data_IF_793126381388
#
_entry.id   IF_793126381388
#
_cell.length_a   1.000
_cell.length_b   1.000
_cell.length_c   1.000
_cell.angle_alpha   90.00
_cell.angle_beta   90.00
_cell.angle_gamma   90.00
#
_symmetry.space_group_name_H-M   'P 1'
#
loop_
_entity.id
_entity.type
_entity.pdbx_description
1 polymer ?
#
# COMPACT_ATOMS: atom_id res chain seq x y z
N UNK A 1 -35.87 -9.67 12.09
CA UNK A 1 -34.57 -8.49 11.79
C UNK A 1 -35.33 -7.30 10.52
N UNK A 2 -35.67 -5.99 11.60
CA UNK A 2 -36.14 -5.10 10.62
C UNK A 2 -34.46 -4.06 10.30
N UNK A 3 -34.64 -3.95 9.11
CA UNK A 3 -33.55 -3.39 8.69
C UNK A 3 -33.83 -1.21 8.70
N UNK A 4 -33.28 -1.22 9.43
CA UNK A 4 -33.55 0.33 9.95
C UNK A 4 -33.56 0.90 8.27
N UNK A 5 -34.25 2.15 8.09
CA UNK A 5 -33.56 2.90 6.74
C UNK A 5 -32.51 3.77 7.34
N UNK A 6 -31.07 3.80 6.40
CA UNK A 6 -30.45 4.86 6.39
C UNK A 6 -30.94 6.07 5.94
N UNK A 7 -30.91 6.82 6.65
CA UNK A 7 -31.74 8.15 6.18
C UNK A 7 -30.14 8.93 5.47
N UNK A 8 -30.59 9.85 4.16
CA UNK A 8 -29.72 10.18 3.64
C UNK A 8 -28.97 11.10 4.42
N UNK A 9 -27.43 11.37 4.23
CA UNK A 9 -26.95 12.67 4.91
C UNK A 9 -27.39 14.44 4.08
N UNK A 10 -28.24 14.89 5.02
CA UNK A 10 -28.35 16.50 4.62
C UNK A 10 -27.14 17.20 4.15
N UNK A 11 -27.45 17.69 2.88
CA UNK A 11 -25.81 18.27 2.38
C UNK A 11 -25.58 19.45 2.69
N UNK A 12 -26.17 20.12 3.56
CA UNK A 12 -26.23 21.69 3.82
C UNK A 12 -25.10 21.89 4.60
N UNK A 13 -24.56 21.63 5.48
CA UNK A 13 -23.62 21.97 6.36
C UNK A 13 -21.95 22.87 5.83
N UNK A 14 -22.56 24.04 5.22
CA UNK A 14 -21.19 25.11 5.45
C UNK A 14 -19.96 24.83 4.59
N UNK A 15 -19.82 25.63 3.60
CA UNK A 15 -18.64 25.79 3.03
C UNK A 15 -17.61 27.32 3.57
N UNK A 16 -18.00 27.48 5.03
CA UNK A 16 -18.02 29.01 5.35
C UNK A 16 -16.46 29.07 5.91
N UNK A 17 -16.01 27.88 6.75
CA UNK A 17 -14.54 27.11 7.59
C UNK A 17 -13.14 27.38 6.60
N UNK A 18 -13.42 27.41 5.60
CA UNK A 18 -12.23 26.86 4.56
C UNK A 18 -11.60 28.51 4.46
N UNK A 19 -12.13 29.98 4.44
CA UNK A 19 -11.30 31.28 4.02
C UNK A 19 -10.42 31.63 5.60
N UNK A 20 -10.83 31.72 7.01
CA UNK A 20 -10.18 31.74 7.73
C UNK A 20 -8.74 31.28 8.25
N UNK A 21 -8.78 29.59 7.71
CA UNK A 21 -7.58 28.95 7.74
C UNK A 21 -6.37 29.35 6.82
N UNK A 22 -7.54 29.68 5.56
CA UNK A 22 -5.76 30.13 4.56
C UNK A 22 -4.89 31.25 5.13
N UNK A 23 -5.41 32.32 6.08
CA UNK A 23 -4.83 33.43 6.03
C UNK A 23 -3.59 33.13 7.73
N UNK A 24 -4.02 32.47 8.22
CA UNK A 24 -3.43 31.83 9.64
C UNK A 24 -2.38 30.94 8.91
N UNK A 25 -2.91 30.14 7.55
CA UNK A 25 -1.58 29.18 7.58
C UNK A 25 -0.44 29.52 6.61
N UNK A 26 -0.54 30.99 5.93
CA UNK A 26 0.61 31.74 4.94
C UNK A 26 1.10 32.46 5.98
N UNK A 27 0.54 33.06 7.29
CA UNK A 27 1.52 33.84 8.47
C UNK A 27 2.61 32.83 9.05
N UNK A 28 1.88 31.38 9.31
CA UNK A 28 2.44 30.28 9.98
C UNK A 28 3.86 30.25 9.00
N UNK A 29 4.25 30.16 8.02
CA UNK A 29 4.76 29.61 7.00
C UNK A 29 6.01 31.02 6.88
N UNK A 30 5.40 32.04 7.15
CA UNK A 30 6.31 33.43 6.47
C UNK A 30 7.19 32.90 8.19
N UNK A 31 6.50 33.27 9.42
CA UNK A 31 7.38 32.92 10.62
C UNK A 31 8.02 31.75 10.96
N UNK A 32 7.70 30.42 10.70
CA UNK A 32 8.54 29.22 9.90
C UNK A 32 9.83 29.65 9.50
N UNK A 33 9.51 29.70 8.04
CA UNK A 33 10.94 30.37 7.05
C UNK A 33 11.61 31.89 7.71
N UNK A 34 11.33 32.38 8.42
CA UNK A 34 12.04 33.64 9.18
C UNK A 34 13.09 32.56 9.90
N UNK A 35 12.57 32.02 11.09
CA UNK A 35 13.21 31.48 12.41
C UNK A 35 13.88 30.44 11.69
N UNK A 36 14.08 29.68 10.62
CA UNK A 36 14.60 28.80 9.80
C UNK A 36 15.90 29.55 9.29
N UNK A 37 15.75 30.52 9.00
CA UNK A 37 16.88 31.70 8.44
C UNK A 37 17.43 32.02 9.28
N UNK A 38 17.15 32.32 10.48
CA UNK A 38 17.94 32.54 11.72
C UNK A 38 18.97 31.50 12.40
N UNK A 39 18.20 30.52 12.55
CA UNK A 39 18.87 28.98 12.97
C UNK A 39 19.87 29.21 11.92
N UNK A 40 19.71 28.99 10.06
CA UNK A 40 20.67 29.21 9.51
C UNK A 40 21.62 29.85 9.34
N UNK A 41 21.75 31.18 9.92
CA UNK A 41 22.59 32.02 10.26
C UNK A 41 23.16 31.78 11.40
N UNK A 42 22.85 31.19 12.35
CA UNK A 42 23.24 31.11 13.51
C UNK A 42 24.36 29.76 13.80
N UNK A 43 23.74 28.68 12.90
CA UNK A 43 24.57 27.42 12.74
C UNK A 43 25.98 27.78 11.92
N UNK A 44 25.63 28.67 10.61
CA UNK A 44 26.38 29.16 9.89
C UNK A 44 27.81 30.17 10.56
N UNK A 45 27.52 31.03 11.65
CA UNK A 45 28.31 31.43 12.73
C UNK A 45 28.71 30.59 13.58
N UNK A 46 28.66 29.55 14.07
CA UNK A 46 29.28 28.80 14.61
C UNK A 46 29.92 27.86 14.43
N UNK A 47 29.95 27.37 12.42
CA UNK A 47 30.92 26.71 11.76
C UNK A 47 31.92 27.42 11.54
N UNK A 48 31.53 28.63 11.07
CA UNK A 48 32.83 29.72 10.86
C UNK A 48 34.20 29.89 11.94
N UNK A 49 33.68 29.80 13.51
CA UNK A 49 34.28 29.43 14.43
C UNK A 49 35.27 28.16 14.47
N UNK A 50 34.70 27.47 14.15
CA UNK A 50 35.58 25.52 13.86
C UNK A 50 36.35 25.97 12.92
N UNK A 51 35.56 26.17 11.61
CA UNK A 51 36.46 25.73 10.44
C UNK A 51 36.70 27.04 9.42
N UNK A 52 37.60 27.55 10.50
CA UNK A 52 38.31 28.72 9.64
C UNK A 52 39.02 29.38 8.27
N UNK A 53 38.92 28.02 7.46
CA UNK A 53 39.31 28.24 6.20
C UNK A 53 38.97 28.25 4.85
N UNK A 54 37.60 27.92 5.10
CA UNK A 54 36.62 27.59 3.99
C UNK A 54 35.26 27.75 3.78
N UNK A 55 34.42 29.07 3.90
CA UNK A 55 33.64 29.31 3.89
C UNK A 55 32.11 28.63 2.98
N UNK A 56 32.55 28.14 1.99
CA UNK A 56 31.82 26.87 1.32
C UNK A 56 31.55 26.01 1.98
N UNK A 57 32.72 25.38 2.86
CA UNK A 57 32.32 23.88 3.97
C UNK A 57 31.51 24.56 4.91
N UNK A 58 31.74 25.63 5.39
CA UNK A 58 30.81 26.13 6.33
C UNK A 58 29.28 25.78 5.84
N UNK A 59 29.15 26.94 4.67
CA UNK A 59 27.67 27.10 4.33
C UNK A 59 27.30 25.83 4.23
N UNK A 60 27.77 24.78 3.71
CA UNK A 60 27.05 23.50 3.67
C UNK A 60 27.24 22.45 4.44
N UNK A 61 27.88 22.66 5.53
CA UNK A 61 27.93 22.15 6.89
C UNK A 61 26.59 22.82 7.62
N UNK A 62 26.04 24.02 7.42
CA UNK A 62 25.23 24.95 8.14
C UNK A 62 24.14 24.13 7.46
N UNK A 63 23.87 24.32 6.39
CA UNK A 63 22.58 23.85 5.48
C UNK A 63 21.98 22.43 5.22
N UNK A 64 23.67 21.50 5.64
CA UNK A 64 22.89 19.88 5.87
C UNK A 64 22.87 20.00 7.55
N UNK A 65 23.63 20.48 8.48
CA UNK A 65 22.72 20.33 9.97
C UNK A 65 21.60 20.90 10.29
N UNK A 66 20.92 22.24 9.55
CA UNK A 66 19.76 22.50 9.40
C UNK A 66 18.71 21.85 8.70
N UNK A 67 18.99 21.18 7.97
CA UNK A 67 17.98 20.00 6.84
C UNK A 67 18.03 18.34 8.09
N UNK A 68 19.39 18.11 8.56
CA UNK A 68 19.18 17.39 9.65
C UNK A 68 18.10 17.68 10.93
N UNK A 69 18.09 18.64 11.33
CA UNK A 69 17.46 18.94 12.14
C UNK A 69 16.05 18.94 11.87
N UNK A 70 15.58 19.90 10.98
CA UNK A 70 14.06 19.75 10.61
C UNK A 70 13.32 18.34 10.44
N UNK A 71 14.69 17.39 9.52
CA UNK A 71 14.14 15.92 9.23
C UNK A 71 13.94 15.62 10.62
N UNK A 72 14.78 15.72 11.37
CA UNK A 72 14.64 15.13 12.78
C UNK A 72 13.40 15.00 13.68
N UNK A 73 12.74 16.46 13.73
CA UNK A 73 11.52 17.21 14.14
C UNK A 73 10.62 16.75 13.22
N UNK A 74 10.39 16.86 12.21
CA UNK A 74 9.49 16.34 11.06
C UNK A 74 9.02 14.71 11.25
N UNK A 75 10.29 13.73 11.65
CA UNK A 75 10.33 12.67 12.23
C UNK A 75 9.58 12.16 13.52
N UNK A 76 9.81 12.95 14.48
CA UNK A 76 9.36 12.81 15.72
C UNK A 76 8.08 13.17 15.28
N UNK A 77 7.24 14.56 14.86
CA UNK A 77 6.04 14.96 14.63
C UNK A 77 5.30 13.55 13.80
N UNK A 78 5.62 12.79 13.15
CA UNK A 78 5.34 11.82 12.10
C UNK A 78 5.10 10.73 13.74
N UNK A 79 6.20 10.40 14.01
CA UNK A 79 6.43 9.22 15.02
C UNK A 79 5.05 9.48 16.27
N UNK A 80 4.90 10.34 16.35
CA UNK A 80 3.99 10.93 17.80
C UNK A 80 2.47 10.92 17.12
N UNK A 81 2.27 11.39 15.83
CA UNK A 81 0.94 10.94 15.28
C UNK A 81 0.67 9.27 15.05
N UNK A 82 1.45 8.64 14.63
CA UNK A 82 1.49 7.04 14.52
C UNK A 82 1.52 6.65 16.14
N UNK A 83 2.20 6.63 16.97
CA UNK A 83 1.73 6.49 18.27
C UNK A 83 0.15 6.67 18.99
N UNK A 84 -0.07 8.29 18.67
CA UNK A 84 -1.68 8.19 18.57
C UNK A 84 -2.88 7.61 18.09
N UNK A 85 -2.36 7.31 16.87
CA UNK A 85 -3.02 5.91 15.96
C UNK A 85 -2.96 4.84 16.35
N UNK A 86 -2.05 4.77 17.29
CA UNK A 86 -1.83 2.81 18.04
C UNK A 86 -1.36 2.06 16.91
N UNK A 87 -0.92 2.56 15.91
CA UNK A 87 0.00 2.06 14.67
C UNK A 87 1.07 0.96 15.65
N UNK A 88 0.68 -0.53 15.07
CA UNK A 88 1.72 -1.54 15.74
C UNK A 88 3.32 -1.08 15.15
N UNK A 89 3.67 -0.38 13.92
CA UNK A 89 5.12 -0.20 13.41
C UNK A 89 5.66 0.93 14.60
N UNK A 90 4.79 1.76 15.41
CA UNK A 90 5.27 2.98 15.69
C UNK A 90 6.46 2.16 17.22
N UNK A 91 7.59 2.76 17.39
CA UNK A 91 8.56 2.31 17.78
C UNK A 91 8.63 3.65 18.54
N UNK A 92 7.98 3.61 20.12
CA UNK A 92 8.72 4.44 21.21
C UNK A 92 10.07 4.84 21.39
N UNK A 93 10.88 4.10 21.26
CA UNK A 93 12.56 4.13 21.06
C UNK A 93 12.89 4.70 20.14
N UNK A 94 12.62 4.24 18.82
CA UNK A 94 13.24 5.55 18.22
C UNK A 94 12.56 6.75 17.94
N UNK A 95 11.20 7.40 18.31
CA UNK A 95 10.95 8.37 18.35
C UNK A 95 11.94 9.00 19.63
N UNK A 96 12.10 8.18 20.34
CA UNK A 96 13.09 9.24 21.80
C UNK A 96 14.57 9.44 21.51
N UNK A 97 14.84 8.07 20.84
CA UNK A 97 16.29 8.56 20.40
C UNK A 97 16.20 9.62 18.84
N UNK A 98 15.98 9.79 18.19
CA UNK A 98 15.61 10.80 17.34
C UNK A 98 15.16 12.34 18.07
N UNK A 99 14.09 12.23 19.05
CA UNK A 99 13.94 13.81 20.29
C UNK A 99 15.37 13.82 20.80
N UNK A 100 16.08 12.59 21.22
CA UNK A 100 17.16 13.09 21.89
C UNK A 100 18.64 13.31 21.31
N UNK A 101 18.53 13.08 19.79
CA UNK A 101 19.18 13.76 18.70
C UNK A 101 19.47 15.14 18.40
N UNK A 102 18.03 15.52 17.74
CA UNK A 102 17.41 16.56 17.51
C UNK A 102 17.74 17.88 19.08
N UNK A 103 17.84 17.25 20.13
CA UNK A 103 18.16 18.15 21.65
C UNK A 103 19.75 18.25 21.44
N UNK A 104 20.42 16.74 21.08
CA UNK A 104 21.51 16.88 21.20
C UNK A 104 22.10 18.21 20.21
N UNK A 105 21.80 18.05 19.31
CA UNK A 105 22.21 19.42 17.79
C UNK A 105 22.23 20.58 18.16
N UNK A 106 20.80 20.85 19.16
CA UNK A 106 20.45 22.55 19.54
C UNK A 106 21.59 22.33 20.61
N UNK A 107 21.57 21.94 21.75
CA UNK A 107 22.22 21.68 22.81
C UNK A 107 23.89 22.51 22.68
N UNK A 108 24.46 21.39 21.54
CA UNK A 108 25.65 21.23 20.83
C UNK A 108 26.16 22.50 20.54
N UNK A 109 24.91 23.05 19.62
CA UNK A 109 25.23 24.76 18.66
C UNK A 109 25.15 25.52 19.90
N UNK A 110 24.38 25.63 21.00
CA UNK A 110 24.34 26.56 22.03
C UNK A 110 25.66 26.64 22.55
N UNK A 111 25.92 25.04 23.33
CA UNK A 111 27.30 25.04 23.98
C UNK A 111 28.70 25.81 23.45
N UNK A 112 28.80 25.47 22.06
CA UNK A 112 29.61 25.97 20.75
C UNK A 112 29.83 27.57 21.46
N UNK A 113 28.55 28.36 21.08
CA UNK A 113 28.76 29.59 21.30
C UNK A 113 28.88 29.76 22.78
N UNK A 114 28.39 29.27 23.78
CA UNK A 114 29.08 29.71 24.93
C UNK A 114 30.76 29.76 25.23
N UNK A 115 30.88 28.65 25.00
CA UNK A 115 32.64 28.07 24.81
C UNK A 115 33.29 29.30 24.42
N UNK A 116 33.02 29.28 22.77
CA UNK A 116 33.71 30.08 22.23
C UNK A 116 32.89 31.39 20.89
N UNK A 117 33.20 32.43 22.22
CA UNK A 117 32.34 33.74 21.84
C UNK A 117 32.81 34.21 20.76
N UNK A 118 32.20 34.08 19.69
CA UNK A 118 32.49 34.82 18.31
C UNK A 118 32.29 36.75 18.21
N UNK A 119 33.20 37.37 18.03
CA UNK A 119 33.43 38.84 17.99
C UNK A 119 32.25 39.04 16.86
N UNK A 120 31.17 38.80 17.17
CA UNK A 120 29.79 39.62 16.60
C UNK A 120 29.55 40.99 16.40
N UNK A 121 30.53 41.11 15.19
CA UNK A 121 29.66 42.73 14.97
C UNK A 121 28.86 43.01 14.49
N UNK A 122 28.02 43.25 15.52
CA UNK A 122 26.30 43.87 15.29
C UNK A 122 25.02 42.91 16.13
N UNK A 123 24.72 43.76 17.59
CA UNK A 123 23.77 44.69 16.72
C UNK A 123 23.37 45.43 18.56
N UNK A 124 23.02 46.71 18.50
CA UNK A 124 23.39 47.80 19.48
C UNK A 124 22.80 47.58 20.20
N UNK A 125 23.11 46.66 21.93
CA UNK A 125 22.81 47.26 22.96
C UNK A 125 23.60 47.50 24.43
N UNK A 126 23.45 49.26 24.32
CA UNK A 126 24.50 49.39 25.57
C UNK A 126 23.59 49.34 26.77
N UNK A 127 23.85 47.95 26.76
CA UNK A 127 23.74 47.38 28.72
C UNK A 127 24.78 47.09 28.95
N UNK A 128 25.25 47.74 30.26
CA UNK A 128 26.56 47.01 30.96
C UNK A 128 26.82 45.83 31.35
N UNK A 129 25.71 44.48 30.77
CA UNK A 129 25.80 43.61 30.86
C UNK A 129 27.83 42.89 30.71
N UNK A 130 28.36 42.49 31.66
CA UNK A 130 29.49 42.22 31.07
C UNK A 130 29.52 41.33 29.64
N UNK A 131 30.27 41.39 29.53
CA UNK A 131 30.80 39.81 27.61
C UNK A 131 30.32 38.68 27.68
N UNK A 132 30.82 38.42 28.58
CA UNK A 132 30.13 36.78 29.20
C UNK A 132 28.23 36.77 29.25
N UNK A 133 27.68 37.25 29.88
CA UNK A 133 26.25 37.68 29.96
C UNK A 133 25.08 37.74 28.41
N UNK A 134 26.18 38.35 28.02
CA UNK A 134 25.80 38.91 26.23
C UNK A 134 26.04 37.72 25.84
N UNK A 135 26.82 36.74 25.61
CA UNK A 135 27.02 35.05 24.94
C UNK A 135 26.12 34.67 25.36
N UNK A 136 26.01 34.54 26.86
CA UNK A 136 24.72 33.27 27.01
C UNK A 136 23.54 33.77 26.94
N UNK A 137 23.15 35.41 27.17
CA UNK A 137 22.20 35.53 26.56
C UNK A 137 21.84 35.18 24.88
N UNK A 138 22.64 35.13 23.50
CA UNK A 138 22.54 34.87 22.53
C UNK A 138 22.12 33.64 22.29
N UNK A 139 23.20 32.98 23.32
CA UNK A 139 23.41 31.10 23.31
C UNK A 139 21.75 30.68 23.51
N UNK A 140 20.74 31.44 24.47
CA UNK A 140 19.54 31.16 25.00
C UNK A 140 18.36 31.45 24.38
N UNK A 141 18.85 32.33 23.64
CA UNK A 141 17.66 32.74 22.44
C UNK A 141 17.86 32.35 21.07
N UNK A 142 19.34 31.13 20.77
CA UNK A 142 19.41 30.17 19.70
C UNK A 142 18.93 29.52 20.12
N UNK A 143 18.66 28.71 21.23
CA UNK A 143 18.22 27.80 22.03
C UNK A 143 16.84 27.50 21.25
N UNK A 144 16.33 28.57 22.43
CA UNK A 144 14.53 28.88 21.99
C UNK A 144 14.15 28.98 20.38
N UNK A 145 15.17 29.34 19.80
CA UNK A 145 14.26 29.42 18.32
C UNK A 145 14.72 28.28 17.69
N UNK A 146 15.58 27.70 18.29
CA UNK A 146 15.76 26.54 17.54
C UNK A 146 14.51 25.65 18.08
N UNK A 147 14.03 25.30 19.24
CA UNK A 147 13.50 25.15 20.11
C UNK A 147 11.77 25.20 19.36
N UNK A 148 11.47 26.27 19.13
CA UNK A 148 10.12 26.51 18.76
C UNK A 148 10.12 26.23 17.15
N UNK A 149 11.30 25.90 16.34
CA UNK A 149 11.20 25.30 15.09
C UNK A 149 10.94 24.37 14.73
N UNK A 150 11.41 23.82 15.72
CA UNK A 150 11.68 22.05 15.75
C UNK A 150 10.13 22.07 16.27
N UNK A 151 9.42 22.17 17.26
CA UNK A 151 8.30 21.97 17.58
C UNK A 151 7.28 22.65 16.48
N UNK A 152 7.44 23.53 16.07
CA UNK A 152 6.57 24.08 14.76
C UNK A 152 6.41 22.92 13.80
N UNK A 153 7.51 22.44 13.41
CA UNK A 153 8.13 21.37 12.18
C UNK A 153 7.15 19.95 12.83
N UNK A 154 7.29 19.72 14.13
CA UNK A 154 6.64 18.69 14.71
C UNK A 154 5.69 18.30 14.97
N UNK A 155 4.48 19.67 15.52
CA UNK A 155 3.47 19.73 15.27
C UNK A 155 2.90 19.56 13.72
N UNK A 156 3.20 19.99 13.07
CA UNK A 156 2.79 20.09 11.44
C UNK A 156 2.75 18.99 10.93
N UNK A 157 3.94 18.45 11.28
CA UNK A 157 3.86 16.92 10.71
C UNK A 157 2.76 15.99 11.46
N UNK A 158 2.59 16.36 12.38
CA UNK A 158 2.08 15.71 13.53
C UNK A 158 0.42 15.50 13.10
N UNK A 159 -0.03 16.57 12.80
CA UNK A 159 -1.44 17.33 12.43
C UNK A 159 -1.71 17.11 10.82
N UNK A 160 -1.06 17.15 10.08
CA UNK A 160 -0.97 16.76 8.49
C UNK A 160 -0.90 15.04 8.41
N UNK A 161 0.19 14.21 9.19
CA UNK A 161 0.26 13.09 8.80
C UNK A 161 -0.81 12.19 9.61
N UNK A 162 -2.01 11.90 8.65
CA UNK A 162 -3.13 10.89 8.74
C UNK A 162 -2.95 9.40 8.27
N UNK A 163 -2.39 8.61 9.58
CA UNK A 163 -1.81 6.96 9.04
C UNK A 163 -3.12 6.28 8.72
N UNK A 164 -4.62 7.39 9.27
CA UNK A 164 -5.46 5.85 8.83
C UNK A 164 -5.48 5.80 7.46
N UNK A 165 -5.63 7.26 6.54
CA UNK A 165 -5.88 7.21 4.87
C UNK A 165 -4.45 6.39 4.53
N UNK A 166 -3.40 6.22 4.88
CA UNK A 166 -2.62 5.36 4.43
C UNK A 166 -3.00 4.07 4.66
N UNK A 167 -3.48 3.00 5.49
CA UNK A 167 -3.74 2.09 6.08
C UNK A 167 -5.09 1.58 5.56
N UNK A 168 -5.95 2.60 5.00
CA UNK A 168 -6.85 2.82 4.36
C UNK A 168 -6.66 2.56 3.24
N UNK A 169 -6.46 3.24 2.35
CA UNK A 169 -5.45 2.93 1.09
C UNK A 169 -4.97 1.67 0.70
N UNK A 170 -3.94 0.78 1.91
CA UNK A 170 -3.64 -0.40 1.34
C UNK A 170 -4.70 -1.37 1.90
N UNK A 171 -5.73 -1.18 2.48
CA UNK A 171 -6.45 -2.14 2.80
C UNK A 171 -7.48 -2.32 1.60
N UNK A 172 -7.89 -0.71 0.92
CA UNK A 172 -8.51 -1.20 -0.37
C UNK A 172 -7.75 -1.47 -1.55
N UNK A 173 -6.45 -1.71 -1.55
CA UNK A 173 -5.66 -2.24 -2.48
C UNK A 173 -5.29 -3.80 -2.38
N UNK A 174 -5.83 -4.35 -1.44
CA UNK A 174 -5.66 -5.64 -1.00
C UNK A 174 -6.79 -5.90 -1.04
N UNK A 175 -8.17 -5.61 -0.93
CA UNK A 175 -9.48 -5.67 -1.25
C UNK A 175 -10.08 -6.10 -2.67
N UNK A 176 -9.45 -4.52 -3.90
CA UNK A 176 -9.53 -5.09 -4.99
C UNK A 176 -8.67 -6.07 -5.58
N UNK A 177 -7.43 -6.27 -5.07
CA UNK A 177 -6.12 -7.43 -5.19
C UNK A 177 -6.89 -8.67 -5.13
N UNK A 178 -7.69 -9.01 -4.04
CA UNK A 178 -8.75 -10.29 -3.40
C UNK A 178 -9.75 -10.34 -4.48
N UNK A 179 -10.02 -9.12 -4.56
CA UNK A 179 -11.30 -8.99 -5.40
C UNK A 179 -11.25 -9.94 -6.93
N UNK A 180 -10.29 -9.60 -7.58
CA UNK A 180 -9.46 -9.52 -8.50
C UNK A 180 -8.90 -11.14 -9.06
N UNK A 181 -8.77 -11.75 -7.56
CA UNK A 181 -8.12 -13.17 -7.65
C UNK A 181 -9.75 -13.76 -7.86
N UNK A 182 -10.64 -13.90 -6.92
CA UNK A 182 -11.41 -14.18 -6.92
C UNK A 182 -12.20 -13.97 -8.02
N UNK A 183 -12.43 -12.93 -8.82
CA UNK A 183 -13.38 -13.59 -10.57
C UNK A 183 -12.48 -14.28 -11.49
N UNK A 184 -11.08 -14.27 -11.32
CA UNK A 184 -9.85 -15.03 -12.10
C UNK A 184 -9.82 -16.51 -11.93
N UNK A 185 -10.33 -16.76 -10.55
CA UNK A 185 -10.71 -18.05 -10.29
C UNK A 185 -12.63 -18.55 -10.34
N UNK A 186 -13.26 -18.11 -10.26
CA UNK A 186 -14.69 -17.81 -10.89
C UNK A 186 -14.47 -18.24 -12.65
N UNK A 187 -13.66 -17.37 -13.55
CA UNK A 187 -13.34 -17.85 -14.82
C UNK A 187 -12.85 -19.02 -15.23
N UNK A 188 -11.82 -19.44 -14.56
CA UNK A 188 -11.00 -20.70 -14.18
C UNK A 188 -11.98 -21.91 -14.10
N UNK A 189 -13.01 -21.43 -12.96
CA UNK A 189 -14.14 -22.72 -12.69
C UNK A 189 -14.73 -22.51 -13.80
N UNK A 190 -15.68 -21.85 -13.88
CA UNK A 190 -16.66 -21.83 -15.74
C UNK A 190 -15.98 -22.31 -16.47
N UNK A 191 -14.88 -21.86 -16.73
CA UNK A 191 -14.05 -22.73 -18.13
C UNK A 191 -13.71 -24.36 -17.72
N UNK A 192 -13.93 -24.79 -16.55
CA UNK A 192 -13.38 -26.00 -16.32
C UNK A 192 -14.60 -26.74 -16.71
N UNK A 193 -15.64 -26.07 -15.83
CA UNK A 193 -16.97 -26.78 -16.38
C UNK A 193 -17.41 -27.05 -17.60
N UNK A 194 -17.39 -26.23 -18.16
CA UNK A 194 -17.41 -26.26 -19.77
C UNK A 194 -16.98 -27.57 -20.46
N UNK A 195 -15.48 -27.39 -19.85
CA UNK A 195 -14.67 -28.50 -20.57
C UNK A 195 -15.05 -29.86 -19.87
N UNK A 196 -15.52 -30.03 -18.86
CA UNK A 196 -16.56 -31.18 -18.49
C UNK A 196 -17.61 -31.50 -18.63
N UNK A 197 -18.45 -30.66 -19.46
CA UNK A 197 -19.50 -30.86 -19.94
C UNK A 197 -19.35 -30.94 -21.26
N UNK A 198 -18.24 -30.79 -21.99
CA UNK A 198 -18.59 -30.57 -22.87
C UNK A 198 -17.66 -32.41 -23.27
N UNK A 199 -16.74 -33.65 -22.31
CA UNK A 199 -16.00 -34.19 -22.73
C UNK A 199 -17.36 -35.23 -21.95
N UNK A 200 -18.32 -35.16 -21.54
CA UNK A 200 -19.54 -35.85 -21.04
C UNK A 200 -20.20 -35.60 -22.26
N UNK A 201 -20.59 -35.02 -22.92
CA UNK A 201 -21.10 -34.83 -24.17
C UNK A 201 -20.36 -35.50 -25.68
N UNK A 202 -19.20 -35.19 -25.11
CA UNK A 202 -18.63 -36.36 -26.56
C UNK A 202 -18.68 -38.07 -26.24
N UNK A 203 -18.41 -38.28 -24.92
CA UNK A 203 -18.47 -39.52 -24.27
C UNK A 203 -19.81 -39.89 -25.22
N UNK A 204 -20.83 -39.32 -24.32
CA UNK A 204 -22.17 -39.93 -24.37
C UNK A 204 -22.43 -39.83 -26.44
N UNK A 205 -21.74 -39.59 -27.09
CA UNK A 205 -21.90 -39.21 -28.74
C UNK A 205 -21.36 -40.85 -28.69
N UNK A 206 -19.63 -41.04 -28.19
CA UNK A 206 -19.01 -42.37 -28.37
C UNK A 206 -19.66 -43.38 -28.22
N UNK A 207 -20.54 -43.45 -27.00
CA UNK A 207 -21.34 -44.64 -26.43
C UNK A 207 -22.45 -44.96 -27.62
N UNK A 208 -23.01 -43.82 -27.87
CA UNK A 208 -24.49 -44.43 -29.39
C UNK A 208 -23.61 -44.58 -30.36
N UNK A 209 -22.37 -44.07 -30.81
CA UNK A 209 -21.71 -44.38 -32.08
C UNK A 209 -21.27 -45.99 -31.91
N UNK A 210 -20.91 -46.38 -30.69
CA UNK A 210 -20.15 -48.20 -30.62
C UNK A 210 -21.79 -48.73 -30.70
N UNK A 211 -22.80 -48.60 -29.72
CA UNK A 211 -24.29 -48.84 -30.11
C UNK A 211 -24.77 -48.92 -31.64
N UNK A 212 -24.69 -48.20 -32.12
CA UNK A 212 -25.15 -48.07 -33.85
C UNK A 212 -24.31 -48.99 -34.26
N UNK A 213 -22.64 -49.43 -34.06
CA UNK A 213 -22.39 -49.74 -34.79
C UNK A 213 -22.24 -51.20 -34.77
N UNK A 214 -22.61 -51.30 -32.99
CA UNK A 214 -22.71 -52.75 -32.76
C UNK A 214 -24.23 -53.29 -33.34
N UNK A 215 -24.82 -52.63 -33.53
CA UNK A 215 -26.36 -52.47 -34.11
C UNK A 215 -26.31 -53.34 -35.30
N UNK A 216 -25.53 -52.83 -35.78
CA UNK A 216 -24.72 -52.54 -37.81
C UNK A 216 -24.52 -54.06 -38.06
N UNK A 217 -23.17 -54.63 -37.47
CA UNK A 217 -22.79 -55.99 -37.51
C UNK A 217 -23.92 -56.95 -37.26
N UNK A 218 -25.09 -56.78 -35.60
CA UNK A 218 -25.74 -57.61 -35.92
C UNK A 218 -26.61 -57.87 -37.10
N UNK A 219 -26.80 -56.59 -37.54
CA UNK A 219 -27.58 -56.63 -39.15
C UNK A 219 -27.29 -57.66 -39.94
N UNK A 220 -26.19 -56.99 -39.74
CA UNK A 220 -25.01 -57.86 -41.28
C UNK A 220 -24.90 -59.41 -41.52
N UNK A 221 -25.03 -59.82 -40.01
CA UNK A 221 -24.98 -61.28 -39.21
C UNK A 221 -26.16 -62.09 -39.53
N UNK A 222 -27.32 -61.16 -39.04
CA UNK A 222 -28.71 -61.90 -39.22
C UNK A 222 -28.54 -61.76 -40.83
N UNK A 223 -28.56 -60.58 -41.78
CA UNK A 223 -28.40 -61.24 -43.48
C UNK A 223 -27.51 -61.94 -44.02
N UNK A 224 -26.48 -62.16 -43.42
CA UNK A 224 -25.57 -63.53 -43.83
C UNK A 224 -26.24 -64.90 -43.25
N UNK A 225 -26.79 -65.04 -42.13
CA UNK A 225 -28.02 -66.11 -41.53
C UNK A 225 -29.20 -66.52 -42.44
N UNK A 226 -29.18 -65.18 -43.12
CA UNK A 226 -30.77 -65.37 -43.91
C UNK A 226 -30.26 -65.84 -45.24
N UNK A 227 -28.96 -65.44 -45.94
CA UNK A 227 -28.59 -65.66 -47.05
C UNK A 227 -28.12 -67.21 -47.28
N UNK A 228 -27.15 -67.76 -45.92
CA UNK A 228 -27.29 -69.27 -46.20
C UNK A 228 -27.87 -70.06 -45.66
N UNK A 229 -28.94 -69.58 -45.33
CA UNK A 229 -30.55 -70.36 -45.12
C UNK A 229 -31.10 -70.74 -46.46
N UNK A 230 -31.24 -69.28 -47.48
CA UNK A 230 -31.41 -69.64 -48.55
C UNK A 230 -30.76 -70.28 -49.24
N UNK A 231 -29.53 -70.36 -49.79
CA UNK A 231 -28.50 -70.98 -50.42
C UNK A 231 -28.89 -72.67 -49.88
N UNK A 232 -28.58 -72.61 -48.71
CA UNK A 232 -29.21 -74.20 -48.60
C UNK A 232 -30.24 -75.02 -48.63
N UNK A 233 -31.44 -74.29 -48.73
CA UNK A 233 -32.46 -74.79 -49.32
C UNK A 233 -32.79 -74.78 -51.08
N UNK A 234 -32.16 -73.82 -51.36
CA UNK A 234 -31.34 -74.48 -52.87
C UNK A 234 -31.01 -75.41 -52.96
N UNK A 235 -29.43 -75.62 -52.27
CA UNK A 235 -28.45 -76.52 -52.39
C UNK A 235 -29.41 -78.14 -51.99
N UNK A 236 -30.11 -78.28 -51.09
CA UNK A 236 -31.01 -79.56 -50.87
C UNK A 236 -32.19 -79.92 -51.52
N UNK A 237 -32.52 -79.12 -52.47
CA UNK A 237 -33.75 -79.57 -53.45
C UNK A 237 -34.87 -80.61 -52.86
N UNK A 238 -34.95 -81.38 -51.52
CA UNK A 238 -35.86 -81.90 -50.95
C UNK A 238 -36.68 -81.32 -50.26
N UNK A 239 -38.34 -81.08 -50.76
CA UNK A 239 -38.62 -79.97 -49.48
C UNK A 239 -39.60 -80.75 -48.83
N UNK A 240 -39.67 -82.06 -48.45
CA UNK A 240 -39.90 -82.70 -47.08
C UNK A 240 -38.96 -82.57 -46.08
N UNK A 241 -37.54 -82.96 -46.58
CA UNK A 241 -36.92 -82.78 -45.57
C UNK A 241 -36.52 -82.18 -44.74
N UNK A 242 -36.51 -80.74 -45.26
CA UNK A 242 -35.91 -79.33 -44.85
C UNK A 242 -36.65 -78.87 -43.52
N UNK A 243 -38.12 -79.20 -43.41
CA UNK A 243 -39.01 -78.49 -42.25
C UNK A 243 -39.00 -78.79 -41.23
N UNK A 244 -37.89 -79.57 -40.72
CA UNK A 244 -37.37 -80.34 -39.41
C UNK A 244 -36.29 -79.65 -38.96
N UNK A 245 -35.70 -78.93 -39.80
CA UNK A 245 -34.31 -77.83 -39.86
C UNK A 245 -34.70 -76.51 -38.87
N UNK A 246 -35.88 -76.29 -39.85
CA UNK A 246 -36.09 -74.75 -40.01
C UNK A 246 -37.14 -74.40 -38.40
N UNK A 247 -37.82 -75.37 -37.89
CA UNK A 247 -38.16 -75.00 -36.56
C UNK A 247 -37.64 -74.34 -35.36
N UNK A 248 -37.28 -73.33 -35.15
CA UNK A 248 -36.98 -71.74 -34.25
C UNK A 248 -36.72 -72.72 -32.85
N UNK A 249 -35.60 -72.53 -32.47
CA UNK A 249 -35.22 -72.74 -31.25
C UNK A 249 -35.55 -71.58 -30.30
N UNK A 250 -36.46 -71.34 -29.21
CA UNK A 250 -36.46 -70.37 -28.72
C UNK A 250 -35.43 -69.93 -27.73
N UNK A 251 -35.13 -68.51 -28.14
CA UNK A 251 -34.25 -68.07 -27.29
C UNK A 251 -34.68 -66.94 -26.15
N UNK A 252 -33.98 -68.07 -24.93
CA UNK A 252 -34.47 -67.24 -23.85
C UNK A 252 -32.79 -66.62 -23.42
#
# INVERSE_FOLDING_TARGET
MTLTPLTPPHPDRQPHRVHESRLSTVGTWVLVVAAMGADLAALYSVLQILFRSNDVVVAVGAVGLLAASVLAAHHVGVAAAQLRARDPRASRMLRNWTVAGWLAIGLAAAAVRVVAPGSASGFGTSADAGPHARDVLVALLFLAVHMACGLAVMHHARTHHNPLVAALRRARQERRAAAAAESRAGATAVRARAVLAQHRAEHQREVRRCEIARAGVLADLAELRHTSRVLLSIGLQDAPTTDGLTRRLPLD
#
